data_IF_240644871012
#
_entry.id   IF_240644871012
#
_cell.length_a   1.000
_cell.length_b   1.000
_cell.length_c   1.000
_cell.angle_alpha   90.00
_cell.angle_beta   90.00
_cell.angle_gamma   90.00
#
_symmetry.space_group_name_H-M   'P 1'
#
loop_
_entity.id
_entity.type
_entity.pdbx_description
1 polymer ?
#
# COMPACT_ATOMS: atom_id res chain seq x y z
N UNK A 1 41.09 -3.27 19.97
CA UNK A 1 40.64 -2.43 20.70
C UNK A 1 39.96 -2.38 22.16
N UNK A 2 41.24 -2.01 22.95
CA UNK A 2 40.66 -2.08 24.51
C UNK A 2 39.52 -0.85 25.02
N UNK A 3 39.02 -1.01 25.96
CA UNK A 3 38.21 0.57 26.48
C UNK A 3 37.38 1.05 25.85
N UNK A 4 36.38 0.17 25.01
CA UNK A 4 35.67 1.06 24.53
C UNK A 4 33.99 1.25 25.38
N UNK A 5 33.60 2.78 25.15
CA UNK A 5 32.75 3.08 25.96
C UNK A 5 31.17 3.68 24.74
N UNK A 6 30.57 4.35 25.68
CA UNK A 6 29.44 4.92 25.10
C UNK A 6 29.87 6.40 23.46
N UNK A 7 30.59 6.64 23.92
CA UNK A 7 30.73 7.30 22.71
C UNK A 7 32.00 6.77 21.76
N UNK A 8 32.62 6.07 22.03
CA UNK A 8 33.74 5.62 21.40
C UNK A 8 33.28 4.18 20.46
N UNK A 9 32.42 3.18 20.72
CA UNK A 9 32.01 2.52 20.17
C UNK A 9 31.35 1.95 18.56
N UNK A 10 30.29 3.44 18.20
CA UNK A 10 30.50 3.51 17.02
C UNK A 10 31.34 3.85 16.40
N UNK A 11 32.38 4.65 16.12
CA UNK A 11 33.80 4.84 15.55
C UNK A 11 34.08 3.27 15.43
N UNK A 12 34.18 2.58 16.42
CA UNK A 12 34.55 1.01 16.28
C UNK A 12 33.87 0.12 15.67
N UNK A 13 32.46 0.45 15.53
CA UNK A 13 31.81 -0.47 14.41
C UNK A 13 31.74 -0.16 13.08
N UNK A 14 31.98 1.19 12.78
CA UNK A 14 32.21 1.76 11.55
C UNK A 14 33.66 1.48 11.06
N UNK A 15 34.49 1.99 11.93
CA UNK A 15 35.96 1.15 11.66
C UNK A 15 36.43 -0.17 10.99
N UNK A 16 35.38 -0.98 10.99
CA UNK A 16 34.85 -2.70 10.43
C UNK A 16 34.41 -2.59 9.11
N UNK A 17 33.80 -1.39 9.20
CA UNK A 17 33.39 -1.28 7.35
C UNK A 17 34.28 -1.01 6.08
N UNK A 18 35.51 -0.37 6.74
CA UNK A 18 35.94 0.33 5.87
C UNK A 18 36.25 -0.39 4.60
N UNK A 19 36.73 -1.69 5.11
CA UNK A 19 37.14 -2.51 3.69
C UNK A 19 35.93 -2.75 3.12
N UNK A 20 34.69 -2.52 2.84
CA UNK A 20 33.78 -2.60 1.69
C UNK A 20 34.00 -2.58 0.85
N UNK A 21 33.52 -3.36 -0.58
CA UNK A 21 33.82 -3.09 -1.96
C UNK A 21 32.94 -2.22 -2.62
N UNK A 22 31.26 -2.51 -1.80
CA UNK A 22 30.41 -2.30 -2.10
C UNK A 22 29.77 -0.46 -1.64
N UNK A 23 30.40 0.38 -2.26
CA UNK A 23 29.76 1.99 -2.26
C UNK A 23 28.55 2.35 -1.33
N UNK A 24 27.68 1.84 -2.11
CA UNK A 24 26.52 2.00 -1.70
C UNK A 24 25.75 1.18 -0.47
N UNK A 25 26.52 -0.05 -0.23
CA UNK A 25 25.61 -0.37 1.09
C UNK A 25 26.75 0.00 1.96
N UNK A 26 28.18 -0.14 2.14
CA UNK A 26 28.82 0.95 2.92
C UNK A 26 28.13 1.97 3.09
N UNK A 27 27.64 2.92 2.77
CA UNK A 27 26.97 4.61 2.96
C UNK A 27 25.87 3.70 3.35
N UNK A 28 24.63 2.65 3.38
CA UNK A 28 23.46 2.89 4.19
C UNK A 28 23.81 2.17 5.35
N UNK A 29 24.58 0.92 5.33
CA UNK A 29 25.22 -0.12 6.61
C UNK A 29 25.71 1.52 7.74
N UNK A 30 26.50 2.29 7.10
CA UNK A 30 27.12 2.96 8.20
C UNK A 30 26.12 3.67 8.67
N UNK A 31 25.52 5.01 7.97
CA UNK A 31 24.31 5.46 8.12
C UNK A 31 23.71 4.77 9.66
N UNK A 32 23.22 3.83 9.11
CA UNK A 32 22.00 2.99 9.96
C UNK A 32 22.63 2.50 11.68
N UNK A 33 23.51 2.24 11.06
CA UNK A 33 24.58 2.30 12.20
C UNK A 33 24.98 3.55 13.31
N UNK A 34 24.92 4.80 12.58
CA UNK A 34 25.15 6.02 13.42
C UNK A 34 23.40 6.35 13.90
N UNK A 35 22.46 6.16 13.45
CA UNK A 35 21.46 6.79 13.67
C UNK A 35 20.82 5.64 15.09
N UNK A 36 21.31 4.42 14.84
CA UNK A 36 20.72 3.23 15.47
C UNK A 36 21.56 3.44 16.89
N UNK A 37 22.89 3.51 17.20
CA UNK A 37 23.84 4.29 18.49
C UNK A 37 23.26 5.23 19.01
N UNK A 38 22.66 6.30 17.93
CA UNK A 38 22.25 7.79 18.61
C UNK A 38 20.97 7.88 18.95
N UNK A 39 19.79 7.08 18.54
CA UNK A 39 18.81 6.76 19.25
C UNK A 39 18.84 5.99 20.48
N UNK A 40 20.01 4.60 20.88
CA UNK A 40 20.30 4.17 22.35
C UNK A 40 20.76 5.09 23.01
N UNK A 41 21.95 5.72 23.06
CA UNK A 41 22.13 7.15 23.96
C UNK A 41 21.26 8.35 23.92
N UNK A 42 20.51 8.96 22.86
CA UNK A 42 19.39 9.90 23.26
C UNK A 42 18.24 9.79 24.07
N UNK A 43 17.93 7.91 24.09
CA UNK A 43 16.94 7.39 24.93
C UNK A 43 17.46 7.07 26.39
N UNK A 44 18.90 6.80 26.42
CA UNK A 44 19.58 5.89 27.37
C UNK A 44 19.05 4.65 27.63
N UNK A 45 18.80 3.90 26.45
CA UNK A 45 18.25 2.75 26.47
C UNK A 45 18.74 1.53 27.50
N UNK A 46 17.89 1.01 28.25
CA UNK A 46 18.76 0.06 29.40
C UNK A 46 18.37 -1.13 28.90
N UNK A 47 19.43 -2.33 29.60
CA UNK A 47 19.29 -3.23 29.12
C UNK A 47 17.53 -4.23 29.39
N UNK A 48 16.97 -3.66 29.71
CA UNK A 48 15.58 -4.33 30.01
C UNK A 48 14.35 -3.81 28.85
N UNK A 49 15.03 -2.55 28.33
CA UNK A 49 14.11 -2.25 27.43
C UNK A 49 14.99 -2.87 25.87
N UNK A 50 16.06 -3.04 26.00
CA UNK A 50 16.83 -3.82 24.63
C UNK A 50 16.34 -4.58 24.64
N UNK A 51 16.30 -6.15 25.64
CA UNK A 51 16.20 -7.09 25.61
C UNK A 51 14.39 -7.49 25.00
N UNK A 52 13.71 -6.14 25.30
CA UNK A 52 12.28 -6.20 25.00
C UNK A 52 12.09 -5.81 23.64
N UNK A 53 12.83 -4.94 23.07
CA UNK A 53 13.08 -4.89 21.63
C UNK A 53 13.61 -6.05 20.80
N UNK A 54 14.60 -6.52 21.27
CA UNK A 54 14.85 -7.67 20.90
C UNK A 54 13.83 -8.87 20.82
N UNK A 55 12.92 -9.03 21.95
CA UNK A 55 11.96 -10.03 21.57
C UNK A 55 10.94 -9.77 20.78
N UNK A 56 10.60 -8.21 20.74
CA UNK A 56 9.58 -7.91 19.37
C UNK A 56 10.21 -8.29 18.30
N UNK A 57 11.32 -7.71 18.03
CA UNK A 57 11.39 -7.91 16.55
C UNK A 57 11.73 -9.46 15.91
N UNK A 58 12.15 -10.26 17.30
CA UNK A 58 12.14 -11.81 17.31
C UNK A 58 10.82 -12.10 17.07
N UNK A 59 9.88 -11.86 17.47
CA UNK A 59 7.99 -12.47 17.02
C UNK A 59 7.88 -11.98 16.09
N UNK A 60 8.15 -10.93 15.88
CA UNK A 60 8.09 -9.53 14.01
C UNK A 60 8.45 -11.30 13.56
N UNK A 61 9.97 -11.47 13.21
CA UNK A 61 10.48 -12.39 12.19
C UNK A 61 9.67 -13.70 12.54
N UNK A 62 8.87 -13.98 13.66
CA UNK A 62 8.48 -15.78 13.69
C UNK A 62 6.81 -15.53 13.26
N UNK A 63 6.25 -14.80 12.68
CA UNK A 63 5.18 -14.39 12.29
C UNK A 63 5.01 -14.06 10.81
N UNK A 64 6.34 -13.85 10.71
CA UNK A 64 6.23 -13.74 8.77
C UNK A 64 6.37 -14.79 8.20
N UNK A 65 5.35 -15.15 7.24
CA UNK A 65 5.49 -16.52 6.32
C UNK A 65 5.35 -15.49 5.04
N UNK A 66 4.98 -17.20 3.97
CA UNK A 66 4.58 -16.76 2.52
C UNK A 66 3.30 -15.41 2.16
N UNK A 67 2.60 -15.65 3.26
CA UNK A 67 1.14 -14.95 3.19
C UNK A 67 0.93 -13.38 4.21
N UNK A 68 1.94 -13.86 4.97
CA UNK A 68 1.87 -12.45 6.17
C UNK A 68 3.35 -12.07 6.10
N UNK A 69 3.77 -10.97 6.32
CA UNK A 69 5.13 -10.18 6.17
C UNK A 69 5.23 -8.72 7.39
N UNK A 70 5.04 -9.58 8.52
CA UNK A 70 5.03 -8.31 9.90
C UNK A 70 6.29 -7.56 9.74
N UNK A 71 7.43 -7.78 9.08
CA UNK A 71 8.29 -7.14 8.60
C UNK A 71 7.68 -5.48 7.94
N UNK A 72 7.50 -5.60 7.12
CA UNK A 72 6.18 -4.63 6.10
C UNK A 72 5.62 -3.37 7.03
N UNK A 73 4.54 -4.98 7.33
CA UNK A 73 3.95 -4.33 8.08
C UNK A 73 4.27 -3.39 9.68
N UNK A 74 5.16 -3.75 9.98
CA UNK A 74 6.03 -2.56 11.23
C UNK A 74 6.30 -1.70 10.25
N UNK A 75 7.28 -1.60 9.33
CA UNK A 75 8.07 -0.53 8.35
C UNK A 75 7.20 0.25 7.73
N UNK A 76 5.32 0.04 7.25
CA UNK A 76 4.40 0.51 7.22
C UNK A 76 3.78 1.67 7.85
N UNK A 77 3.36 0.79 9.66
CA UNK A 77 2.74 1.47 10.73
C UNK A 77 3.34 2.27 11.09
N UNK A 78 5.05 2.35 11.18
CA UNK A 78 6.02 3.77 11.48
C UNK A 78 6.53 4.28 10.73
N UNK A 79 5.64 4.14 9.61
CA UNK A 79 5.66 5.53 8.50
C UNK A 79 6.99 5.30 7.18
N UNK A 80 7.99 4.10 7.56
CA UNK A 80 8.99 4.00 6.72
C UNK A 80 8.88 3.71 5.29
N UNK A 81 7.35 2.88 4.76
CA UNK A 81 6.83 2.99 3.83
C UNK A 81 6.40 4.04 3.11
N UNK A 82 5.73 4.75 3.65
CA UNK A 82 5.59 5.79 3.08
C UNK A 82 6.89 6.68 2.81
N UNK A 83 7.88 6.90 3.52
CA UNK A 83 9.17 7.75 3.15
C UNK A 83 9.68 7.36 2.16
N UNK A 84 9.66 5.82 2.44
CA UNK A 84 10.59 5.20 0.94
C UNK A 84 10.34 5.58 -0.27
N UNK A 85 8.54 5.57 -0.24
CA UNK A 85 7.75 5.67 -1.17
C UNK A 85 7.57 7.10 -1.72
N UNK A 86 7.31 7.94 -1.22
CA UNK A 86 7.99 9.77 -1.09
C UNK A 86 9.28 9.88 -1.79
N UNK A 87 10.34 9.66 -1.48
CA UNK A 87 11.81 9.32 -1.73
C UNK A 87 12.04 9.43 -3.53
N UNK A 88 11.13 8.06 -3.78
CA UNK A 88 11.32 7.10 -4.75
C UNK A 88 10.31 7.78 -6.23
N UNK A 89 9.80 8.35 -5.69
CA UNK A 89 8.38 8.42 -6.32
C UNK A 89 7.81 10.31 -6.38
N UNK A 90 8.92 10.72 -6.62
CA UNK A 90 8.99 12.39 -6.88
C UNK A 90 9.01 12.73 -8.59
N UNK A 91 7.45 12.90 -8.87
CA UNK A 91 6.78 12.92 -10.15
C UNK A 91 6.56 14.20 -10.43
N UNK A 92 6.35 14.94 -11.60
CA UNK A 92 5.89 16.54 -12.20
C UNK A 92 5.04 16.70 -11.55
N UNK A 93 3.98 17.90 -10.91
CA UNK A 93 3.09 18.02 -10.81
C UNK A 93 2.25 17.97 -11.87
N UNK A 94 0.84 17.31 -11.77
CA UNK A 94 0.02 16.64 -12.65
C UNK A 94 -0.05 15.09 -12.77
N UNK A 95 0.92 14.49 -12.14
CA UNK A 95 1.10 13.04 -12.36
C UNK A 95 0.18 12.64 -10.92
N UNK A 96 -0.79 11.30 -10.90
CA UNK A 96 -0.77 10.68 -9.76
C UNK A 96 -0.56 10.23 -9.08
N UNK A 97 -0.24 10.97 -8.03
CA UNK A 97 0.43 10.24 -6.56
C UNK A 97 0.66 9.01 -6.12
N UNK A 98 2.17 8.24 -6.36
CA UNK A 98 2.11 6.93 -5.49
C UNK A 98 1.90 6.89 -3.82
N UNK A 99 1.63 5.66 -3.35
CA UNK A 99 1.68 5.49 -2.19
C UNK A 99 1.44 3.76 -2.07
N UNK A 100 1.54 3.35 -0.38
CA UNK A 100 2.34 1.99 -0.39
C UNK A 100 1.43 0.98 -1.01
N UNK A 101 2.69 -0.18 -1.16
CA UNK A 101 2.16 -0.81 -2.18
C UNK A 101 1.24 -1.90 -1.21
N UNK A 102 1.42 -2.31 0.21
CA UNK A 102 0.48 -2.87 1.03
C UNK A 102 0.76 -4.67 0.85
N UNK A 103 0.17 -5.04 1.98
CA UNK A 103 0.56 -6.65 1.48
C UNK A 103 0.23 -7.87 0.79
N UNK A 104 -0.78 -7.47 0.10
CA UNK A 104 -2.09 -8.52 -0.06
C UNK A 104 -1.99 -8.49 -1.40
N UNK A 105 -1.04 -7.90 -2.35
CA UNK A 105 -0.95 -7.82 -4.05
C UNK A 105 -0.35 -9.34 -4.46
N UNK A 106 -1.28 -9.41 -4.99
CA UNK A 106 -1.20 -11.27 -6.04
C UNK A 106 -0.71 -10.83 -7.44
N UNK A 107 0.38 -11.71 -7.69
CA UNK A 107 1.02 -11.87 -8.83
C UNK A 107 -0.18 -12.81 -9.24
N UNK A 108 -0.34 -12.12 -11.19
CA UNK A 108 -0.69 -13.05 -11.88
C UNK A 108 -2.40 -13.07 -11.64
N UNK A 109 -2.96 -12.32 -10.86
CA UNK A 109 -4.39 -12.04 -10.76
C UNK A 109 -5.45 -12.05 -12.15
N UNK A 110 -6.46 -12.69 -12.37
CA UNK A 110 -7.28 -13.06 -13.33
C UNK A 110 -7.27 -11.79 -13.96
N UNK A 111 -7.39 -12.37 -15.26
CA UNK A 111 -7.53 -11.21 -16.28
C UNK A 111 -9.56 -11.32 -16.77
N UNK A 112 -9.79 -9.75 -17.02
CA UNK A 112 -10.89 -9.75 -17.10
C UNK A 112 -10.76 -8.82 -18.80
N UNK A 113 -11.48 -8.87 -19.48
CA UNK A 113 -12.11 -7.70 -20.22
C UNK A 113 -12.97 -6.51 -19.40
N UNK A 114 -13.38 -5.28 -19.92
CA UNK A 114 -13.19 -4.34 -19.88
C UNK A 114 -15.19 -4.06 -19.73
N UNK A 115 -15.36 -3.86 -18.38
CA UNK A 115 -16.96 -3.92 -18.22
C UNK A 115 -17.32 -5.24 -17.00
N UNK A 116 -16.29 -5.86 -17.41
CA UNK A 116 -16.53 -7.21 -16.47
C UNK A 116 -16.44 -7.03 -14.96
N UNK A 117 -17.03 -7.87 -14.57
CA UNK A 117 -17.22 -7.73 -12.65
C UNK A 117 -15.58 -8.35 -12.19
N UNK A 118 -15.39 -8.15 -11.45
CA UNK A 118 -13.62 -8.32 -10.65
C UNK A 118 -14.08 -8.36 -9.39
N UNK A 119 -15.18 -8.71 -8.94
CA UNK A 119 -15.74 -9.02 -7.15
C UNK A 119 -15.33 -10.21 -7.09
N UNK A 120 -16.06 -11.02 -8.50
CA UNK A 120 -15.34 -12.56 -8.71
C UNK A 120 -16.24 -12.98 -7.00
N UNK A 121 -17.54 -12.61 -6.50
CA UNK A 121 -18.03 -13.33 -5.20
C UNK A 121 -17.55 -12.59 -4.32
N UNK A 122 -16.87 -12.07 -4.40
CA UNK A 122 -16.25 -11.03 -2.87
C UNK A 122 -17.88 -9.99 -2.37
N UNK A 123 -17.96 -10.40 -0.78
CA UNK A 123 -19.32 -9.58 -0.45
C UNK A 123 -19.23 -8.44 -0.53
N UNK A 124 -20.12 -7.28 -0.39
CA UNK A 124 -20.47 -6.31 -0.54
C UNK A 124 -21.28 -5.41 -1.69
N UNK A 125 -21.71 -3.85 -1.45
CA UNK A 125 -22.62 -3.45 -2.14
C UNK A 125 -21.97 -3.10 -3.91
N UNK A 126 -22.43 -3.34 -5.01
CA UNK A 126 -22.08 -3.06 -5.95
C UNK A 126 -21.50 -2.01 -6.07
N UNK A 127 -20.50 -1.89 -6.91
CA UNK A 127 -19.56 -0.72 -7.38
C UNK A 127 -19.23 -0.40 -8.66
N UNK A 128 -19.73 0.36 -9.49
CA UNK A 128 -18.93 0.40 -10.98
C UNK A 128 -17.78 1.68 -10.63
N UNK A 129 -16.75 1.21 -11.52
CA UNK A 129 -15.87 1.81 -11.45
C UNK A 129 -15.51 1.91 -12.68
N UNK A 130 -15.25 3.41 -12.96
CA UNK A 130 -14.75 3.83 -14.11
C UNK A 130 -13.64 5.05 -14.87
N UNK A 131 -13.48 5.54 -15.68
CA UNK A 131 -12.34 6.23 -15.89
C UNK A 131 -10.89 6.14 -16.92
N UNK A 132 -10.24 7.32 -17.42
CA UNK A 132 -8.89 7.03 -18.02
C UNK A 132 -7.72 7.15 -17.58
N UNK A 133 -6.76 6.27 -18.11
CA UNK A 133 -5.68 6.46 -18.07
C UNK A 133 -4.29 7.48 -19.23
N UNK A 134 -4.27 8.34 -18.75
CA UNK A 134 -3.27 9.33 -19.78
C UNK A 134 -1.87 9.62 -19.28
N UNK A 135 -1.17 10.24 -20.01
CA UNK A 135 0.10 10.57 -19.77
C UNK A 135 -0.11 12.67 -19.34
N UNK A 136 0.85 13.21 -19.17
CA UNK A 136 1.36 14.28 -18.53
C UNK A 136 0.37 15.76 -19.95
N UNK A 137 0.79 15.46 -21.42
CA UNK A 137 0.35 16.06 -22.28
C UNK A 137 -1.17 15.58 -22.57
N UNK A 138 -1.72 14.80 -21.12
CA UNK A 138 -3.30 14.60 -21.79
C UNK A 138 -3.43 13.46 -23.44
N UNK A 139 -2.57 12.60 -23.49
CA UNK A 139 -2.59 11.58 -24.70
C UNK A 139 -2.73 10.27 -23.56
N UNK A 140 -4.05 9.78 -24.38
CA UNK A 140 -4.48 8.33 -24.62
C UNK A 140 -3.56 7.25 -23.73
N UNK A 141 -3.44 6.79 -22.61
CA UNK A 141 -2.29 5.53 -22.75
C UNK A 141 -3.35 4.33 -22.95
N UNK A 142 -3.26 3.66 -24.49
CA UNK A 142 -4.00 2.39 -24.56
C UNK A 142 -3.42 1.49 -24.26
N UNK A 143 -3.78 0.51 -23.72
CA UNK A 143 -3.72 -1.05 -23.77
C UNK A 143 -2.90 -0.50 -22.15
N UNK A 144 -2.55 -0.08 -21.34
CA UNK A 144 -1.81 -0.42 -20.06
C UNK A 144 -2.88 -1.30 -19.32
N UNK A 145 -1.66 -1.94 -18.46
CA UNK A 145 -2.26 -3.45 -17.75
C UNK A 145 -2.16 -2.45 -16.08
N UNK A 146 -3.33 -2.76 -16.47
CA UNK A 146 -3.96 -2.21 -14.84
C UNK A 146 -4.66 -3.66 -13.90
N UNK A 147 -4.25 -3.61 -12.37
CA UNK A 147 -4.03 -4.70 -11.50
C UNK A 147 -4.82 -3.52 -10.60
N UNK A 148 -5.84 -4.49 -10.13
CA UNK A 148 -6.97 -3.82 -8.66
C UNK A 148 -7.09 -5.19 -7.82
N UNK A 149 -6.84 -4.64 -6.83
CA UNK A 149 -7.39 -5.42 -5.74
C UNK A 149 -7.97 -4.47 -4.58
N UNK A 150 -8.87 -4.98 -3.48
CA UNK A 150 -9.46 -4.81 -2.41
C UNK A 150 -10.15 -5.52 -1.32
N UNK A 151 -10.14 -4.97 0.05
CA UNK A 151 -10.98 -6.05 0.82
C UNK A 151 -12.26 -6.59 0.49
N UNK A 152 -13.04 -7.08 1.04
CA UNK A 152 -14.37 -7.00 1.05
C UNK A 152 -14.95 -6.24 1.46
N UNK A 153 -16.46 -6.81 2.16
CA UNK A 153 -17.12 -5.79 3.11
C UNK A 153 -16.88 -6.15 4.49
N UNK A 154 -16.29 -7.10 4.82
CA UNK A 154 -16.09 -7.99 6.14
C UNK A 154 -14.79 -7.39 6.35
N UNK A 155 -14.15 -6.60 5.16
CA UNK A 155 -12.36 -6.10 5.62
C UNK A 155 -11.55 -7.23 5.85
N UNK A 156 -11.36 -8.18 4.83
CA UNK A 156 -10.54 -9.10 4.26
C UNK A 156 -10.35 -9.04 2.83
N UNK A 157 -8.93 -9.21 2.47
CA UNK A 157 -8.50 -9.71 1.32
C UNK A 157 -8.39 -11.48 0.87
N UNK A 158 -8.61 -11.55 -0.04
CA UNK A 158 -9.16 -13.27 -0.30
C UNK A 158 -8.37 -13.99 0.60
N UNK A 159 -6.53 -13.57 0.22
CA UNK A 159 -5.40 -14.25 0.22
C UNK A 159 -5.68 -14.66 1.92
N UNK A 160 -6.20 -13.99 2.79
CA UNK A 160 -6.49 -14.07 3.77
C UNK A 160 -8.01 -15.40 4.48
N UNK A 161 -8.78 -15.31 3.46
CA UNK A 161 -9.45 -16.80 3.72
C UNK A 161 -8.85 -17.74 3.06
N UNK A 162 -8.60 -19.40 4.45
CA UNK A 162 -8.29 -20.20 4.07
C UNK A 162 -8.61 -21.15 3.18
N UNK A 163 -10.15 -20.85 2.58
CA UNK A 163 -11.01 -22.19 1.67
C UNK A 163 -11.48 -21.05 0.52
N UNK A 164 -10.73 -20.36 0.14
CA UNK A 164 -11.45 -19.72 -0.86
C UNK A 164 -11.31 -20.73 -2.00
N UNK A 165 -11.90 -20.88 -2.94
CA UNK A 165 -12.06 -21.82 -4.37
C UNK A 165 -11.41 -20.74 -5.75
N UNK A 166 -11.64 -19.35 -5.29
CA UNK A 166 -10.92 -18.16 -6.13
C UNK A 166 -10.90 -17.46 -5.89
N UNK A 167 -9.96 -16.46 -6.30
CA UNK A 167 -9.64 -15.14 -6.13
C UNK A 167 -10.97 -14.23 -6.07
N UNK A 168 -10.97 -13.50 -5.47
CA UNK A 168 -12.12 -12.43 -5.49
C UNK A 168 -11.29 -10.88 -5.23
N UNK A 169 -12.53 -9.93 -5.12
CA UNK A 169 -12.37 -8.83 -5.43
C UNK A 169 -10.92 -7.93 -5.77
N UNK A 170 -10.30 -8.76 -7.13
CA UNK A 170 -9.07 -8.45 -7.98
C UNK A 170 -9.29 -8.72 -8.63
N UNK A 171 -8.55 -8.08 -9.90
CA UNK A 171 -8.32 -8.10 -11.12
C UNK A 171 -7.12 -7.70 -12.14
N UNK A 172 -6.72 -8.20 -13.29
CA UNK A 172 -6.50 -7.40 -14.38
C UNK A 172 -6.89 -7.09 -15.60
N UNK A 173 -7.15 -5.62 -16.21
CA UNK A 173 -7.37 -5.18 -16.78
C UNK A 173 -6.66 -4.97 -18.35
N UNK A 174 -6.97 -4.05 -19.55
CA UNK A 174 -6.67 -3.32 -20.01
C UNK A 174 -7.06 -2.16 -20.74
N UNK A 175 -7.25 -0.97 -20.55
CA UNK A 175 -7.34 0.33 -21.29
C UNK A 175 -7.34 0.23 -22.74
N UNK A 176 -8.71 0.76 -22.95
CA UNK A 176 -8.83 0.45 -24.07
C UNK A 176 -7.91 1.65 -25.75
N UNK A 177 -8.27 1.54 -26.38
CA UNK A 177 -7.25 2.58 -28.15
C UNK A 177 -7.74 3.97 -27.31
N UNK A 178 -8.01 4.50 -26.31
CA UNK A 178 -8.59 6.12 -25.98
C UNK A 178 -8.28 6.00 -24.44
N UNK A 179 -7.52 4.93 -23.95
CA UNK A 179 -7.12 4.96 -22.63
C UNK A 179 -8.01 4.99 -21.67
N UNK A 180 -9.39 4.28 -21.73
CA UNK A 180 -10.57 4.33 -20.76
C UNK A 180 -10.84 2.67 -20.10
N UNK A 181 -10.55 2.95 -18.89
CA UNK A 181 -11.50 1.53 -18.17
C UNK A 181 -12.66 1.24 -17.71
N UNK A 182 -13.31 0.47 -17.40
CA UNK A 182 -14.36 0.39 -16.77
C UNK A 182 -14.76 -1.29 -15.62
N UNK A 183 -14.98 -1.24 -14.97
CA UNK A 183 -15.48 -2.60 -14.85
C UNK A 183 -16.20 -2.69 -13.26
N UNK A 184 -16.63 -3.42 -13.01
CA UNK A 184 -17.84 -3.78 -11.46
C UNK A 184 -17.10 -4.78 -10.34
N UNK A 185 -16.78 -3.88 -9.47
CA UNK A 185 -16.52 -4.61 -8.09
C UNK A 185 -17.46 -3.83 -7.01
N UNK A 186 -17.34 -4.10 -5.61
CA UNK A 186 -17.73 -3.95 -4.03
C UNK A 186 -17.04 -2.77 -4.08
N UNK A 187 -18.04 -2.07 -3.06
CA UNK A 187 -17.63 -0.56 -2.44
C UNK A 187 -16.86 -0.76 -1.36
N UNK A 188 -15.32 -0.51 -1.48
CA UNK A 188 -14.28 -0.67 -0.47
C UNK A 188 -14.55 0.16 0.69
N UNK A 189 -14.61 -0.68 2.16
CA UNK A 189 -14.63 -0.24 3.44
C UNK A 189 -13.63 -0.04 3.85
N UNK A 190 -13.77 0.69 5.15
CA UNK A 190 -12.44 0.75 6.09
C UNK A 190 -12.34 -0.52 6.68
N UNK A 191 -10.85 -1.28 6.93
CA UNK A 191 -10.75 -2.04 7.31
C UNK A 191 -9.23 -2.09 8.65
N UNK A 192 -9.32 -2.39 9.87
CA UNK A 192 -8.28 -3.09 10.50
C UNK A 192 -6.94 -3.65 10.08
N UNK A 193 -5.43 -3.27 9.51
CA UNK A 193 -4.64 -3.91 9.54
C UNK A 193 -4.17 -4.88 10.09
N UNK A 194 -4.05 -6.29 9.73
CA UNK A 194 -3.97 -7.52 10.72
C UNK A 194 -2.94 -6.73 11.78
N UNK A 195 -3.68 -7.37 13.25
CA UNK A 195 -2.96 -6.73 14.72
C UNK A 195 -3.43 -7.46 15.68
N UNK A 196 -3.59 -9.02 15.25
CA UNK A 196 -3.21 -10.08 16.43
C UNK A 196 -1.33 -10.35 16.48
N UNK A 197 -0.66 -9.57 16.23
CA UNK A 197 0.72 -9.58 16.03
C UNK A 197 1.65 -8.55 16.92
N UNK A 198 3.04 -8.66 16.82
CA UNK A 198 3.57 -7.55 17.24
C UNK A 198 2.98 -6.72 17.07
N UNK A 199 2.81 -6.16 15.94
CA UNK A 199 2.78 -4.78 15.10
C UNK A 199 1.83 -4.21 16.20
N UNK A 200 0.26 -4.89 16.58
CA UNK A 200 -0.88 -4.49 16.56
C UNK A 200 -0.44 -4.26 18.19
N UNK A 201 0.02 -5.27 19.02
CA UNK A 201 -0.14 -5.11 20.49
C UNK A 201 1.13 -3.32 20.65
N UNK A 202 2.39 -3.13 19.62
CA UNK A 202 2.76 -1.93 19.78
C UNK A 202 1.94 -0.80 19.41
N UNK A 203 0.98 -0.78 18.48
CA UNK A 203 0.30 0.27 18.57
C UNK A 203 -1.26 0.34 19.14
N UNK A 204 -1.78 -0.83 20.01
CA UNK A 204 -2.22 -0.86 21.35
C UNK A 204 -1.87 -0.04 22.30
N UNK A 205 -0.23 -0.43 22.67
CA UNK A 205 0.31 0.23 23.50
C UNK A 205 0.34 1.96 23.16
N UNK A 206 0.66 2.64 22.37
CA UNK A 206 0.90 3.73 21.65
C UNK A 206 -0.69 4.25 21.59
N UNK A 207 -1.68 3.77 21.76
CA UNK A 207 -2.74 4.31 21.64
C UNK A 207 -3.07 4.34 20.29
N UNK A 208 -2.74 4.03 19.35
CA UNK A 208 -3.43 3.63 17.88
C UNK A 208 -4.01 2.56 17.64
N UNK A 209 -5.47 3.03 16.49
CA UNK A 209 -6.05 1.85 15.91
C UNK A 209 -5.26 1.18 14.77
N UNK A 210 -5.78 0.36 14.37
CA UNK A 210 -5.70 -0.45 13.30
C UNK A 210 -5.80 -0.30 12.13
N UNK A 211 -7.16 0.66 12.43
CA UNK A 211 -7.86 1.13 11.17
C UNK A 211 -7.18 1.56 9.69
N UNK A 212 -7.15 1.88 8.65
CA UNK A 212 -7.33 1.79 7.19
C UNK A 212 -8.70 2.34 6.61
N UNK A 213 -8.75 3.61 6.07
CA UNK A 213 -9.98 4.26 5.19
C UNK A 213 -10.06 3.30 4.46
N UNK A 214 -11.41 3.54 3.76
CA UNK A 214 -12.21 2.73 2.31
C UNK A 214 -11.16 3.08 1.66
N UNK A 215 -10.59 2.29 0.83
CA UNK A 215 -9.71 2.55 -0.40
C UNK A 215 -9.70 1.28 -1.52
N UNK A 216 -9.71 1.49 -2.92
CA UNK A 216 -9.33 0.62 -3.76
C UNK A 216 -7.49 0.88 -4.22
N UNK A 217 -6.88 -0.32 -4.22
CA UNK A 217 -5.70 -0.72 -4.72
C UNK A 217 -5.63 -0.18 -6.85
N UNK A 218 -4.68 0.52 -7.08
CA UNK A 218 -4.36 0.34 -8.32
C UNK A 218 -3.00 -0.25 -8.93
N UNK A 219 -2.06 -0.77 -9.62
CA UNK A 219 -1.22 -1.37 -10.09
C UNK A 219 -0.95 -1.30 -11.70
N UNK A 220 -0.55 -0.05 -12.14
CA UNK A 220 -0.68 0.91 -13.85
C UNK A 220 0.51 0.40 -14.42
N UNK A 221 0.79 -0.09 -15.17
CA UNK A 221 2.05 -0.31 -16.41
C UNK A 221 1.76 -0.30 -17.60
N UNK A 222 2.58 0.93 -18.39
CA UNK A 222 2.17 0.94 -19.88
C UNK A 222 3.88 0.93 -20.31
N UNK A 223 3.98 0.45 -21.56
CA UNK A 223 5.60 0.72 -22.07
C UNK A 223 5.21 2.25 -22.64
N UNK A 224 6.79 2.76 -21.93
CA UNK A 224 6.92 4.24 -22.45
C UNK A 224 6.77 4.71 -20.70
N UNK A 225 6.16 4.11 -19.70
CA UNK A 225 5.92 5.02 -18.67
C UNK A 225 6.55 3.94 -16.95
N UNK A 226 6.55 4.88 -16.11
CA UNK A 226 6.72 4.21 -14.64
C UNK A 226 5.59 3.99 -13.88
N UNK A 227 5.80 2.28 -13.47
CA UNK A 227 5.02 2.03 -12.95
C UNK A 227 4.29 2.55 -11.96
N UNK A 228 2.75 3.02 -11.81
CA UNK A 228 2.03 3.84 -10.87
C UNK A 228 1.89 2.70 -9.73
N UNK A 229 2.03 2.79 -8.68
CA UNK A 229 1.43 1.82 -7.39
C UNK A 229 0.32 3.29 -6.35
N UNK A 230 -0.97 2.70 -6.44
CA UNK A 230 -1.23 4.14 -5.56
C UNK A 230 -2.93 3.23 -5.18
N UNK A 231 -3.42 4.19 -4.39
CA UNK A 231 -4.60 4.06 -3.91
C UNK A 231 -5.88 5.13 -4.13
N UNK A 232 -7.23 4.54 -4.41
CA UNK A 232 -7.96 5.93 -4.48
C UNK A 232 -8.90 5.64 -2.94
N UNK A 233 -9.29 6.93 -2.50
CA UNK A 233 -9.69 6.58 -0.59
C UNK A 233 -11.11 7.27 -1.11
N UNK A 234 -11.94 6.50 -0.39
CA UNK A 234 -13.11 7.31 -0.51
C UNK A 234 -13.55 8.27 0.49
N UNK A 235 -13.86 9.78 -0.01
CA UNK A 235 -14.14 10.45 0.91
C UNK A 235 -15.40 10.82 1.58
N UNK A 236 -14.97 11.58 3.04
CA UNK A 236 -15.40 11.12 3.90
C UNK A 236 -15.49 10.26 4.97
N UNK A 237 -14.76 9.34 4.66
CA UNK A 237 -14.48 8.10 5.56
C UNK A 237 -13.99 8.71 7.12
N UNK A 238 -14.31 8.22 8.24
CA UNK A 238 -13.58 8.19 9.18
C UNK A 238 -12.05 8.00 9.71
N UNK A 239 -11.68 8.03 8.93
CA UNK A 239 -9.57 7.12 9.01
C UNK A 239 -9.17 7.67 8.01
N UNK A 240 -9.57 9.10 7.38
CA UNK A 240 -8.55 10.14 6.37
C UNK A 240 -7.49 10.40 6.97
N UNK A 241 -7.85 10.73 8.12
CA UNK A 241 -6.56 11.87 8.75
C UNK A 241 -6.22 10.82 9.45
N UNK A 242 -5.94 9.39 9.84
CA UNK A 242 -5.89 8.56 11.12
C UNK A 242 -5.18 7.37 10.05
N UNK A 243 -5.15 7.25 9.18
CA UNK A 243 -4.52 6.12 8.42
C UNK A 243 -3.52 5.19 8.84
N UNK A 244 -3.51 4.27 9.70
CA UNK A 244 -2.57 3.24 10.54
C UNK A 244 -1.07 3.78 9.92
N UNK A 245 -1.20 3.51 8.48
CA UNK A 245 0.15 3.40 7.48
C UNK A 245 0.38 4.58 6.85
N UNK A 246 -0.43 6.20 7.85
CA UNK A 246 0.27 6.59 6.64
C UNK A 246 -0.33 6.89 4.99
N UNK A 247 -0.92 6.11 4.28
CA UNK A 247 -1.07 5.95 2.66
C UNK A 247 -1.90 6.55 2.17
N UNK A 248 -2.70 7.93 3.11
CA UNK A 248 -3.71 9.16 2.28
C UNK A 248 -3.01 10.34 1.70
N UNK A 249 -3.10 10.33 -0.06
CA UNK A 249 -2.80 11.29 -0.11
C UNK A 249 -4.04 12.25 -0.66
N UNK A 250 -4.44 13.96 -0.84
CA UNK A 250 -5.22 14.49 -0.83
C UNK A 250 -5.61 14.49 -1.91
N UNK A 251 -4.96 14.16 -3.14
CA UNK A 251 -5.42 14.20 -4.48
C UNK A 251 -5.49 13.13 -5.08
N UNK A 252 -5.95 11.81 -4.03
CA UNK A 252 -6.50 10.39 -4.20
C UNK A 252 -7.43 10.05 -3.52
N UNK A 253 -8.36 11.44 -2.98
CA UNK A 253 -9.65 11.28 -2.33
C UNK A 253 -10.19 11.28 -2.96
N UNK A 254 -11.44 10.49 -3.71
CA UNK A 254 -12.21 10.60 -4.53
C UNK A 254 -13.68 10.76 -4.05
N UNK A 255 -14.68 11.16 -4.53
CA UNK A 255 -16.18 10.72 -4.48
C UNK A 255 -16.72 9.35 -4.78
N UNK A 256 -17.07 8.71 -3.78
CA UNK A 256 -18.16 7.60 -4.41
C UNK A 256 -19.76 7.23 -4.09
N UNK A 257 -20.34 8.42 -4.95
CA UNK A 257 -21.59 9.07 -4.56
C UNK A 257 -22.97 7.60 -4.69
N UNK A 258 -23.19 7.26 -3.75
CA UNK A 258 -24.63 6.24 -3.96
C UNK A 258 -25.51 6.37 -4.38
N UNK A 259 -26.10 5.53 -5.16
CA UNK A 259 -27.49 5.88 -5.98
C UNK A 259 -28.41 4.20 -5.38
N UNK A 260 -29.60 4.68 -5.36
CA UNK A 260 -30.66 3.93 -4.85
C UNK A 260 -30.49 2.78 -5.85
N UNK A 261 -31.55 1.35 -6.45
CA UNK A 261 -31.47 0.28 -6.74
C UNK A 261 -32.19 1.12 -8.24
N UNK A 262 -32.06 0.32 -9.05
CA UNK A 262 -31.95 1.07 -10.78
C UNK A 262 -30.97 0.80 -11.85
N UNK A 263 -30.99 1.62 -12.81
CA UNK A 263 -30.25 1.13 -13.87
C UNK A 263 -28.61 1.71 -13.77
N UNK A 264 -27.47 0.87 -13.26
CA UNK A 264 -26.52 1.25 -13.03
C UNK A 264 -25.81 2.20 -14.84
N UNK A 265 -24.67 2.63 -14.62
CA UNK A 265 -24.04 3.59 -15.75
C UNK A 265 -23.33 1.88 -17.05
N UNK A 266 -23.44 0.98 -16.85
CA UNK A 266 -23.42 -0.10 -17.52
C UNK A 266 -24.58 -0.97 -17.73
N UNK A 267 -25.91 -0.11 -17.59
CA UNK A 267 -26.73 -0.75 -18.56
C UNK A 267 -27.50 -1.92 -17.26
N UNK A 268 -26.61 -2.14 -16.23
CA UNK A 268 -27.45 -3.31 -15.55
C UNK A 268 -28.55 -2.51 -14.58
N UNK A 269 -29.31 -3.72 -14.19
CA UNK A 269 -30.24 -3.19 -13.53
C UNK A 269 -29.92 -3.65 -11.78
N UNK A 270 -29.67 -2.98 -11.02
CA UNK A 270 -29.48 -3.01 -9.34
C UNK A 270 -30.81 -3.14 -8.79
N UNK A 271 -30.94 -4.16 -8.19
CA UNK A 271 -32.20 -4.57 -7.21
C UNK A 271 -31.51 -4.14 -5.43
N UNK A 272 -30.82 -3.53 -5.75
CA UNK A 272 -30.13 -3.09 -4.14
C UNK A 272 -29.45 -1.46 -4.52
N UNK A 273 -29.24 -0.68 -3.41
CA UNK A 273 -28.31 0.36 -3.75
C UNK A 273 -26.98 0.12 -4.01
N UNK A 274 -26.39 0.91 -5.43
CA UNK A 274 -25.14 0.97 -5.56
C UNK A 274 -24.35 2.14 -5.62
N UNK A 275 -22.89 1.79 -6.14
CA UNK A 275 -21.85 3.32 -6.32
C UNK A 275 -20.84 3.13 -7.18
N UNK A 276 -21.10 4.51 -7.24
CA UNK A 276 -20.03 4.97 -8.98
C UNK A 276 -18.38 5.29 -8.19
N UNK A 277 -17.59 4.84 -9.07
CA UNK A 277 -16.04 5.82 -8.78
C UNK A 277 -15.95 5.98 -9.88
N UNK A 278 -15.60 7.37 -10.26
CA UNK A 278 -15.14 8.23 -11.58
C UNK A 278 -13.57 8.54 -11.33
N UNK A 279 -12.58 7.96 -11.78
CA UNK A 279 -10.78 8.44 -11.87
C UNK A 279 -10.08 8.54 -12.70
N UNK A 280 -9.50 9.83 -12.85
CA UNK A 280 -8.52 9.48 -13.77
C UNK A 280 -7.23 9.71 -13.41
N UNK A 281 -6.32 8.47 -14.17
CA UNK A 281 -4.72 8.85 -13.80
C UNK A 281 -3.60 9.16 -14.40
N UNK A 282 -3.01 9.62 -14.08
CA UNK A 282 -1.51 10.43 -14.86
C UNK A 282 -0.59 9.90 -15.01
N UNK A 283 -0.20 9.07 -15.76
CA UNK A 283 1.38 8.18 -15.62
C UNK A 283 2.28 9.22 -15.63
N UNK A 284 3.80 8.87 -15.50
CA UNK A 284 4.86 9.54 -15.35
C UNK A 284 5.33 9.11 -16.24
N UNK A 285 5.97 9.73 -17.43
CA UNK A 285 7.33 9.15 -18.57
C UNK A 285 7.99 8.63 -18.08
N UNK A 286 8.81 7.45 -18.39
CA UNK A 286 10.29 7.02 -18.49
C UNK A 286 11.28 7.84 -18.43
N UNK A 287 12.02 8.17 -17.69
CA UNK A 287 12.76 9.11 -18.45
C UNK A 287 13.86 8.45 -19.37
N UNK A 288 13.93 8.66 -20.58
CA UNK A 288 14.90 7.86 -21.94
C UNK A 288 16.30 8.32 -21.27
#
# INVERSE_FOLDING_TARGET
MLNLNEDTITQAVLARHAGMADERLRQIVTSLVQHLHAFAREVRLTEEEWFAGIRFLTETGQLCSDKRQEFILLSDTLGLSTLVMAQQHHKPAGCTEATVFGPFHVEDSPVYPLGADISNGAKGQPCFVSGSVRGLDGQAVANARMEVWQADEDGFYDVQYPDLAQLQARGTLHTDAAGRYHFRSILANSYPIPHDGPVGKMLETLGRHPWRPAHLHFRIQAEGYETLITHVFRRGDEYLQSDAVFGVRSTLIADWPRHEAGTAPDGTVCDQPFYTLDYDFILNPQRT
#
